data_IF_724903142298
#
_entry.id   IF_724903142298
#
_cell.length_a   1.000
_cell.length_b   1.000
_cell.length_c   1.000
_cell.angle_alpha   90.00
_cell.angle_beta   90.00
_cell.angle_gamma   90.00
#
_symmetry.space_group_name_H-M   'P 1'
#
loop_
_entity.id
_entity.type
_entity.pdbx_description
1 polymer ?
#
# COMPACT_ATOMS: atom_id res chain seq x y z
N UNK A 1 34.87 1.22 -5.69
CA UNK A 1 34.09 2.91 -4.94
C UNK A 1 33.00 2.77 -5.33
N UNK A 2 31.98 3.22 -4.73
CA UNK A 2 30.96 4.23 -4.76
C UNK A 2 30.74 5.09 -4.82
N UNK A 3 31.88 5.97 -5.07
CA UNK A 3 32.08 7.24 -5.41
C UNK A 3 31.81 8.26 -3.74
N UNK A 4 31.15 9.42 -4.20
CA UNK A 4 29.98 10.10 -3.04
C UNK A 4 28.68 9.40 -3.12
N UNK A 5 28.61 9.32 -2.17
CA UNK A 5 27.02 8.53 -1.65
C UNK A 5 26.33 9.77 -0.97
N UNK A 6 25.03 10.37 -1.29
CA UNK A 6 24.04 11.39 -1.32
C UNK A 6 22.39 10.46 -0.68
N UNK A 7 22.48 11.07 0.54
CA UNK A 7 21.07 10.52 1.32
C UNK A 7 20.04 11.49 1.55
N UNK A 8 19.00 11.48 0.67
CA UNK A 8 18.03 12.40 0.76
C UNK A 8 16.80 11.99 0.89
N UNK A 9 15.91 12.61 2.41
CA UNK A 9 14.83 12.28 2.73
C UNK A 9 13.72 13.46 2.36
N UNK A 10 12.98 13.06 2.01
CA UNK A 10 11.57 14.44 1.39
C UNK A 10 10.46 13.84 1.68
N UNK A 11 10.21 14.82 2.78
CA UNK A 11 8.69 14.88 3.35
C UNK A 11 7.63 15.99 2.80
N UNK A 12 6.27 15.63 2.10
CA UNK A 12 5.54 16.46 1.62
C UNK A 12 3.94 16.17 1.78
N UNK A 13 3.26 16.61 2.20
CA UNK A 13 1.67 16.37 2.82
C UNK A 13 1.87 15.35 3.58
N UNK A 14 2.75 15.00 4.48
CA UNK A 14 2.54 14.03 6.03
C UNK A 14 3.40 12.98 5.12
N UNK A 15 3.50 12.26 4.17
CA UNK A 15 4.90 11.51 3.13
C UNK A 15 5.94 11.47 2.98
N UNK A 16 6.84 10.75 3.45
CA UNK A 16 7.99 11.01 3.43
C UNK A 16 8.87 9.73 2.15
N UNK A 17 9.76 10.12 1.34
CA UNK A 17 10.17 9.40 -0.15
C UNK A 17 11.84 9.89 0.60
N UNK A 18 12.63 8.15 0.43
CA UNK A 18 14.30 8.33 0.15
C UNK A 18 14.79 8.23 -1.44
N UNK A 19 16.04 9.39 -1.39
CA UNK A 19 16.43 8.51 -2.39
C UNK A 19 18.08 8.69 -2.07
N UNK A 20 18.07 8.02 -2.86
CA UNK A 20 19.83 7.72 -2.55
C UNK A 20 20.83 7.92 -4.01
N UNK A 21 21.60 8.93 -4.09
CA UNK A 21 22.43 9.17 -5.43
C UNK A 21 24.07 9.14 -5.20
N UNK A 22 24.61 8.60 -6.15
CA UNK A 22 25.72 8.56 -6.42
C UNK A 22 26.11 8.63 -7.71
N UNK A 23 27.56 8.60 -8.23
CA UNK A 23 28.11 8.50 -9.77
C UNK A 23 28.61 7.08 -10.39
N UNK A 24 28.47 6.47 -9.09
CA UNK A 24 28.31 4.91 -9.41
C UNK A 24 27.05 4.22 -9.74
N UNK A 25 25.84 4.87 -9.54
CA UNK A 25 24.66 4.93 -9.43
C UNK A 25 23.93 3.00 -9.88
N UNK A 26 24.28 1.99 -10.99
CA UNK A 26 23.97 1.11 -10.21
C UNK A 26 24.50 0.20 -9.64
N UNK A 27 25.58 0.18 -9.33
CA UNK A 27 26.19 -0.45 -7.95
C UNK A 27 25.79 -0.25 -6.76
N UNK A 28 25.27 1.24 -6.43
CA UNK A 28 24.32 1.50 -5.34
C UNK A 28 23.19 1.26 -5.34
N UNK A 29 22.80 0.98 -6.44
CA UNK A 29 21.19 0.52 -6.45
C UNK A 29 21.41 -0.66 -5.84
N UNK A 30 22.35 -1.94 -6.87
CA UNK A 30 22.51 -3.24 -6.16
C UNK A 30 22.78 -3.56 -4.93
N UNK A 31 23.82 -2.72 -4.28
CA UNK A 31 23.90 -2.81 -2.43
C UNK A 31 22.97 -2.46 -1.65
N UNK A 32 22.09 -1.46 -2.31
CA UNK A 32 20.55 -1.44 -1.41
C UNK A 32 19.84 -2.47 -1.12
N UNK A 33 19.27 -3.28 -2.36
CA UNK A 33 18.61 -4.35 -2.55
C UNK A 33 19.37 -5.41 -2.03
N UNK A 34 20.45 -6.08 -2.17
CA UNK A 34 21.49 -6.47 -1.32
C UNK A 34 21.37 -6.39 0.30
N UNK A 35 21.67 -5.30 0.59
CA UNK A 35 21.30 -5.46 1.84
C UNK A 35 20.11 -4.79 2.92
N UNK A 36 19.76 -4.21 2.53
CA UNK A 36 18.05 -3.97 3.01
C UNK A 36 17.06 -5.31 2.19
N UNK A 37 16.07 -5.63 2.85
CA UNK A 37 15.37 -7.00 2.21
C UNK A 37 13.98 -6.37 1.93
N UNK A 38 13.63 -6.51 1.50
CA UNK A 38 11.98 -6.12 0.86
C UNK A 38 12.52 -4.68 -0.04
N UNK A 39 13.32 -3.41 0.11
CA UNK A 39 13.72 -2.34 -0.77
C UNK A 39 13.36 -2.82 -1.93
N UNK A 40 12.81 -1.70 -2.30
CA UNK A 40 12.34 -1.16 -3.80
C UNK A 40 13.66 0.10 -4.35
N UNK A 41 14.12 -0.02 -5.48
CA UNK A 41 14.96 1.10 -5.80
C UNK A 41 14.74 1.24 -7.16
N UNK A 42 14.09 2.48 -7.29
CA UNK A 42 13.26 2.79 -8.26
C UNK A 42 13.79 4.38 -8.87
N UNK A 43 14.03 4.33 -10.75
CA UNK A 43 14.40 5.38 -11.25
C UNK A 43 13.47 6.86 -10.99
N UNK A 44 13.98 7.80 -10.96
CA UNK A 44 13.19 9.11 -11.06
C UNK A 44 12.98 9.36 -9.36
N UNK A 45 13.53 10.70 -9.31
CA UNK A 45 13.31 11.33 -7.92
C UNK A 45 12.63 12.65 -8.11
N UNK A 46 11.39 13.05 -8.18
CA UNK A 46 11.04 14.84 -7.78
C UNK A 46 11.26 15.10 -6.88
N UNK A 47 12.02 16.60 -7.43
CA UNK A 47 12.93 17.01 -6.27
C UNK A 47 12.00 18.57 -6.38
N UNK A 48 11.08 18.86 -5.71
CA UNK A 48 10.86 20.59 -5.87
C UNK A 48 12.15 21.41 -5.05
N UNK A 49 12.57 22.57 -5.52
CA UNK A 49 13.87 23.51 -4.85
C UNK A 49 13.13 23.99 -3.49
N UNK A 50 13.77 23.95 -3.03
CA UNK A 50 13.55 24.76 -1.35
C UNK A 50 13.44 26.28 -1.37
N UNK A 51 12.78 26.89 -0.50
CA UNK A 51 12.96 28.23 -0.25
C UNK A 51 14.00 28.88 0.41
N UNK A 52 14.34 27.98 1.25
CA UNK A 52 15.65 27.87 2.52
C UNK A 52 16.22 27.15 3.22
N UNK A 53 17.53 26.66 2.97
CA UNK A 53 18.17 25.83 3.23
C UNK A 53 19.19 26.17 4.45
N UNK A 54 19.41 25.45 5.48
CA UNK A 54 20.49 25.00 6.82
C UNK A 54 21.72 24.14 6.43
N UNK A 55 23.20 24.41 6.98
CA UNK A 55 23.73 23.20 6.78
C UNK A 55 23.93 23.12 8.79
N UNK A 56 24.02 22.12 9.11
CA UNK A 56 24.41 21.43 10.28
C UNK A 56 25.32 20.67 10.58
N UNK A 57 25.94 21.61 11.74
CA UNK A 57 27.51 21.23 12.06
C UNK A 57 27.27 20.29 13.76
N UNK A 58 28.48 20.25 13.99
CA UNK A 58 28.43 19.44 15.51
C UNK A 58 29.82 20.73 15.77
N UNK A 59 29.68 20.73 17.48
CA UNK A 59 30.47 21.33 18.34
C UNK A 59 30.88 20.63 19.46
N UNK A 60 31.88 19.82 20.04
CA UNK A 60 33.40 20.47 18.91
C UNK A 60 33.30 19.31 17.81
N UNK A 61 34.01 19.20 16.61
CA UNK A 61 34.20 19.12 16.14
C UNK A 61 34.62 17.37 16.28
N UNK A 62 34.19 16.60 15.69
CA UNK A 62 34.30 14.66 15.42
C UNK A 62 33.92 14.37 16.99
N UNK A 63 33.05 15.04 17.52
CA UNK A 63 32.64 14.60 18.96
C UNK A 63 31.62 13.43 18.63
N UNK A 64 31.31 12.50 19.11
CA UNK A 64 30.43 11.26 18.90
C UNK A 64 28.76 11.78 19.43
N UNK A 65 28.15 11.04 18.73
CA UNK A 65 26.75 11.84 18.87
C UNK A 65 25.65 10.51 19.69
N UNK A 66 25.15 10.69 20.75
CA UNK A 66 24.02 10.03 21.27
C UNK A 66 23.40 8.53 20.30
N UNK A 67 23.97 7.42 20.03
CA UNK A 67 23.88 7.00 19.33
C UNK A 67 22.45 5.50 20.30
N UNK A 68 22.85 5.40 21.25
CA UNK A 68 21.92 4.42 22.11
C UNK A 68 20.41 4.84 21.73
N UNK A 69 19.48 5.75 21.39
CA UNK A 69 18.50 6.17 20.76
C UNK A 69 18.09 6.29 20.04
N UNK A 70 18.53 5.09 18.77
CA UNK A 70 18.64 5.88 17.63
C UNK A 70 16.87 5.32 16.79
N UNK A 71 16.30 4.58 17.61
CA UNK A 71 14.89 4.59 17.21
C UNK A 71 14.12 5.67 17.61
N UNK A 72 14.24 6.21 19.03
CA UNK A 72 13.38 7.34 19.09
C UNK A 72 13.86 8.97 18.12
N UNK A 73 15.02 9.07 17.73
CA UNK A 73 15.44 9.59 17.02
C UNK A 73 14.65 9.68 15.69
N UNK A 74 14.97 8.34 14.83
CA UNK A 74 14.27 8.53 13.68
C UNK A 74 12.42 8.45 13.80
N UNK A 75 11.85 8.30 14.80
CA UNK A 75 10.46 8.31 14.86
C UNK A 75 10.54 10.23 14.99
N UNK A 76 11.25 10.45 15.89
CA UNK A 76 11.29 12.04 15.91
C UNK A 76 11.83 13.06 14.57
N UNK A 77 12.48 12.41 14.08
CA UNK A 77 12.73 12.97 12.73
C UNK A 77 11.68 12.76 11.94
N UNK A 78 10.84 11.51 11.75
CA UNK A 78 10.17 11.61 10.73
C UNK A 78 8.45 12.12 11.44
N UNK A 79 8.57 12.05 12.33
CA UNK A 79 7.41 13.23 13.20
C UNK A 79 7.13 14.23 12.82
N UNK A 80 8.51 15.06 12.87
CA UNK A 80 8.36 16.59 12.49
C UNK A 80 8.46 16.41 10.91
N UNK A 81 8.33 15.50 9.78
CA UNK A 81 8.36 15.68 8.33
C UNK A 81 6.99 15.14 8.52
N UNK A 82 6.38 14.73 8.73
CA UNK A 82 4.76 14.23 9.02
C UNK A 82 3.62 15.41 9.49
N UNK A 83 4.18 16.50 9.68
CA UNK A 83 3.61 18.15 10.30
C UNK A 83 3.31 18.89 8.99
N UNK A 84 4.04 18.41 7.51
CA UNK A 84 4.49 18.84 6.41
C UNK A 84 2.31 19.10 5.52
N UNK A 85 2.12 20.03 5.49
CA UNK A 85 0.90 19.96 4.74
C UNK A 85 1.04 19.84 2.99
N UNK A 86 -0.02 19.93 2.47
CA UNK A 86 0.39 20.37 0.65
C UNK A 86 0.81 21.11 0.78
N UNK A 87 1.82 21.59 -0.42
CA UNK A 87 2.47 22.29 -1.11
C UNK A 87 4.01 22.80 -0.26
N UNK A 88 3.61 21.93 1.12
CA UNK A 88 5.48 22.12 1.78
C UNK A 88 6.04 21.36 1.53
N UNK A 89 7.39 20.96 1.59
CA UNK A 89 8.05 20.29 1.20
C UNK A 89 9.55 20.52 2.06
N UNK A 90 9.69 19.25 3.30
CA UNK A 90 11.05 19.58 4.26
C UNK A 90 11.92 18.67 3.74
N UNK A 91 13.29 18.46 3.53
CA UNK A 91 14.38 18.09 2.79
C UNK A 91 15.58 17.60 4.23
N UNK A 92 15.97 16.34 3.94
CA UNK A 92 17.31 16.18 4.97
C UNK A 92 17.84 15.65 4.09
N UNK A 93 19.16 16.14 3.46
CA UNK A 93 20.51 16.07 2.42
C UNK A 93 21.61 15.53 3.36
N UNK A 94 22.13 14.61 3.23
CA UNK A 94 23.01 13.48 3.93
C UNK A 94 24.35 13.54 3.12
N UNK A 95 25.18 14.38 2.88
CA UNK A 95 26.03 13.68 2.20
C UNK A 95 27.59 13.54 2.88
N UNK A 96 27.85 12.04 2.32
CA UNK A 96 29.29 11.08 2.53
C UNK A 96 30.46 11.49 1.73
N UNK A 97 31.37 11.41 2.75
CA UNK A 97 32.83 11.93 1.69
C UNK A 97 33.87 10.89 2.40
N UNK A 98 34.80 11.47 2.73
CA UNK A 98 35.82 10.25 2.99
C UNK A 98 35.44 9.56 4.22
N UNK A 99 35.96 7.95 4.35
CA UNK A 99 36.07 6.86 5.02
C UNK A 99 37.31 7.36 5.91
N UNK A 100 37.02 7.15 7.29
CA UNK A 100 37.39 6.95 8.31
C UNK A 100 37.80 4.99 8.83
N UNK A 101 39.14 4.42 8.61
CA UNK A 101 39.29 3.47 9.72
C UNK A 101 39.20 3.57 10.80
N UNK A 102 38.81 2.37 11.72
CA UNK A 102 39.36 1.83 13.04
C UNK A 102 40.59 2.71 13.58
N UNK A 103 40.87 2.81 14.30
CA UNK A 103 41.84 3.50 14.56
C UNK A 103 42.17 3.40 16.71
N UNK A 104 42.78 2.72 17.47
CA UNK A 104 43.66 2.52 18.71
C UNK A 104 43.59 3.96 18.74
N UNK A 105 42.82 4.48 20.02
CA UNK A 105 42.74 5.81 20.70
C UNK A 105 43.89 5.81 21.22
N UNK A 106 45.46 6.12 21.78
CA UNK A 106 45.83 6.38 22.35
C UNK A 106 46.35 7.69 22.93
N UNK A 107 45.68 8.42 22.90
CA UNK A 107 45.76 10.18 23.40
C UNK A 107 44.90 10.64 22.45
N UNK A 108 43.59 11.32 24.10
CA UNK A 108 43.21 12.57 23.29
C UNK A 108 43.54 13.62 23.39
N UNK A 109 43.42 14.84 22.07
CA UNK A 109 43.99 15.73 21.69
C UNK A 109 42.82 16.90 22.19
N UNK A 110 43.87 17.82 22.51
CA UNK A 110 42.78 19.17 22.79
C UNK A 110 41.83 19.43 21.99
N UNK A 111 40.85 19.79 21.99
CA UNK A 111 39.98 20.33 21.01
C UNK A 111 39.21 21.78 21.20
N UNK A 112 39.87 22.16 22.12
CA UNK A 112 39.57 23.55 22.40
C UNK A 112 40.60 24.53 22.68
N UNK A 113 40.55 25.55 22.23
CA UNK A 113 41.96 27.07 22.78
C UNK A 113 42.28 26.60 23.92
N UNK A 114 41.43 26.66 24.82
CA UNK A 114 41.93 26.61 26.34
C UNK A 114 42.56 25.52 26.88
N UNK A 115 42.47 23.96 26.13
CA UNK A 115 43.04 23.39 26.06
C UNK A 115 44.36 23.21 25.38
N UNK A 116 44.56 23.77 24.47
CA UNK A 116 45.70 23.83 23.46
C UNK A 116 46.61 24.81 24.00
N UNK A 117 45.94 25.96 24.84
CA UNK A 117 47.00 27.03 25.57
C UNK A 117 47.13 26.38 26.60
N UNK A 118 46.84 25.29 27.17
CA UNK A 118 47.57 24.35 28.67
C UNK A 118 46.81 24.88 29.74
N UNK A 119 45.49 26.12 29.24
CA UNK A 119 44.45 26.26 30.35
C UNK A 119 43.66 25.69 30.82
N UNK A 120 43.54 24.86 30.34
CA UNK A 120 42.85 23.60 31.30
C UNK A 120 43.31 21.82 30.40
N UNK A 121 43.13 21.16 31.53
CA UNK A 121 44.28 19.72 30.98
C UNK A 121 43.32 19.13 29.98
N UNK A 122 44.15 18.24 29.49
CA UNK A 122 43.21 17.53 28.39
C UNK A 122 42.44 16.56 29.02
N UNK A 123 41.21 15.70 28.33
CA UNK A 123 40.63 14.93 28.96
C UNK A 123 41.57 13.64 28.97
N UNK A 124 41.27 12.72 30.14
CA UNK A 124 42.41 11.39 30.40
C UNK A 124 41.12 10.38 29.29
N UNK A 125 42.14 9.57 28.50
CA UNK A 125 41.21 8.37 28.18
C UNK A 125 40.51 7.72 28.51
N UNK A 126 40.41 7.93 30.10
CA UNK A 126 39.87 6.74 31.06
C UNK A 126 38.64 7.49 31.44
N UNK A 127 38.62 8.75 31.06
CA UNK A 127 37.71 10.16 31.52
C UNK A 127 36.69 9.19 30.73
N UNK A 128 35.05 9.68 30.98
CA UNK A 128 34.10 9.20 30.30
C UNK A 128 33.63 10.02 28.71
N UNK A 129 34.57 11.13 28.99
CA UNK A 129 34.75 11.89 27.37
C UNK A 129 35.92 11.01 26.36
N UNK A 130 37.04 10.83 27.28
CA UNK A 130 37.90 9.86 26.60
C UNK A 130 37.33 8.45 25.92
N UNK A 131 36.80 7.51 26.93
CA UNK A 131 36.03 5.97 26.64
C UNK A 131 34.84 6.44 25.15
N UNK A 132 34.39 7.71 25.14
CA UNK A 132 33.57 7.94 24.21
C UNK A 132 34.57 7.77 22.50
N UNK A 133 35.24 8.79 22.96
CA UNK A 133 36.02 9.02 22.15
C UNK A 133 37.00 7.89 21.48
N UNK A 134 37.33 6.97 22.32
CA UNK A 134 37.87 6.10 22.07
C UNK A 134 37.11 4.28 21.32
N UNK A 135 35.70 4.95 22.15
CA UNK A 135 34.44 3.89 21.09
C UNK A 135 34.05 4.60 19.76
N UNK A 136 34.46 5.51 19.50
CA UNK A 136 33.95 6.24 18.14
C UNK A 136 35.44 5.84 17.05
N UNK A 137 35.99 6.45 17.55
CA UNK A 137 37.84 6.36 17.00
C UNK A 137 37.83 4.56 16.64
N UNK A 138 37.59 3.43 16.95
CA UNK A 138 37.85 2.14 17.09
C UNK A 138 36.71 1.82 15.98
N UNK A 139 35.37 2.45 15.53
CA UNK A 139 34.90 2.30 14.42
C UNK A 139 34.76 2.63 13.37
N UNK A 140 34.39 2.28 12.31
CA UNK A 140 34.36 2.85 10.56
C UNK A 140 33.20 4.01 10.92
N UNK A 141 33.53 5.08 10.07
CA UNK A 141 33.50 6.85 10.40
C UNK A 141 33.04 7.39 9.11
N UNK A 142 32.62 8.06 8.46
CA UNK A 142 32.59 8.49 7.34
C UNK A 142 32.02 10.46 7.62
N UNK A 143 32.99 10.90 6.82
CA UNK A 143 32.98 12.51 6.86
C UNK A 143 31.78 12.79 6.05
N UNK A 144 30.62 13.82 6.82
CA UNK A 144 29.28 14.16 6.53
C UNK A 144 29.14 15.37 6.52
N UNK A 145 28.13 16.05 5.35
CA UNK A 145 27.44 17.02 5.49
C UNK A 145 26.33 17.02 5.43
N UNK A 146 25.64 17.57 6.60
CA UNK A 146 23.90 17.75 6.47
C UNK A 146 22.86 18.92 6.62
N UNK A 147 22.64 18.97 5.63
CA UNK A 147 21.92 20.21 5.43
C UNK A 147 19.94 19.92 5.55
N UNK A 148 19.53 20.84 5.92
CA UNK A 148 18.18 20.79 6.11
C UNK A 148 17.66 21.90 4.77
N UNK A 149 16.64 21.70 3.87
CA UNK A 149 15.86 22.67 3.57
C UNK A 149 14.43 22.67 3.97
N UNK A 150 13.77 23.61 3.27
CA UNK A 150 12.41 23.83 3.55
C UNK A 150 11.76 24.53 2.35
N UNK A 151 10.53 23.99 2.01
CA UNK A 151 9.52 24.78 0.70
C UNK A 151 8.65 25.06 1.71
N UNK A 152 8.06 26.49 1.76
CA UNK A 152 6.20 26.42 2.14
C UNK A 152 6.24 28.09 2.05
N UNK A 153 4.61 28.65 1.84
CA UNK A 153 4.74 29.04 1.45
C UNK A 153 4.57 31.03 2.24
N UNK A 154 4.86 30.49 3.46
CA UNK A 154 5.46 31.61 4.82
C UNK A 154 6.49 31.28 5.34
N UNK A 155 7.39 32.36 5.21
CA UNK A 155 8.88 32.32 6.46
C UNK A 155 8.82 32.40 7.73
N UNK A 156 7.36 32.19 8.29
CA UNK A 156 7.00 31.73 9.45
C UNK A 156 7.00 30.35 9.69
N UNK A 157 6.35 29.22 8.51
CA UNK A 157 5.82 28.36 8.92
C UNK A 157 7.33 27.41 8.36
N UNK A 158 8.06 28.23 7.21
CA UNK A 158 9.50 28.09 7.04
C UNK A 158 10.25 27.58 7.89
N UNK A 159 10.39 28.82 9.16
CA UNK A 159 11.20 28.43 10.53
C UNK A 159 10.42 27.58 11.68
N UNK A 160 9.11 27.23 11.85
CA UNK A 160 8.42 26.35 12.54
C UNK A 160 9.04 24.89 11.74
N UNK A 161 8.95 24.38 10.62
CA UNK A 161 8.91 23.78 10.11
C UNK A 161 10.31 22.97 10.14
N UNK A 162 11.49 23.97 9.91
CA UNK A 162 13.32 23.70 10.48
C UNK A 162 13.62 23.27 11.66
N UNK A 163 12.88 24.23 13.18
CA UNK A 163 12.98 24.67 13.57
C UNK A 163 12.68 22.78 14.67
N UNK A 164 10.86 22.52 13.85
CA UNK A 164 10.92 21.14 14.53
C UNK A 164 12.06 20.09 13.59
N UNK A 165 12.53 19.82 13.10
CA UNK A 165 13.14 19.17 11.99
C UNK A 165 14.51 19.12 13.01
N UNK A 166 15.00 20.23 13.24
CA UNK A 166 16.82 20.91 14.04
C UNK A 166 16.11 20.00 15.15
N UNK A 167 15.10 20.36 15.87
CA UNK A 167 14.96 20.49 17.47
C UNK A 167 14.66 18.79 17.73
N UNK A 168 14.38 17.89 16.46
CA UNK A 168 14.15 16.23 16.16
C UNK A 168 15.35 15.42 16.36
N UNK A 169 16.31 16.19 15.69
CA UNK A 169 17.93 16.40 15.34
C UNK A 169 18.59 16.14 16.61
N UNK A 170 18.56 16.92 17.32
CA UNK A 170 19.13 17.65 18.35
C UNK A 170 19.04 16.34 19.66
N UNK A 171 18.16 15.21 19.55
CA UNK A 171 17.76 14.35 20.39
C UNK A 171 19.25 13.36 19.96
N UNK A 172 20.41 13.77 18.31
CA UNK A 172 21.22 13.39 18.78
C UNK A 172 22.27 13.80 19.59
N UNK A 173 22.07 14.62 20.12
CA UNK A 173 23.00 15.60 20.99
C UNK A 173 23.71 14.84 22.24
N UNK A 174 24.91 14.00 21.97
CA UNK A 174 25.51 13.70 23.33
C UNK A 174 25.64 15.12 24.44
N UNK A 175 26.24 14.42 25.37
CA UNK A 175 26.76 15.47 26.72
C UNK A 175 28.02 15.87 26.20
N UNK A 176 28.06 17.40 25.73
CA UNK A 176 28.85 17.82 25.74
C UNK A 176 29.42 18.70 24.15
N UNK A 177 28.36 17.82 23.22
CA UNK A 177 27.76 17.99 21.93
C UNK A 177 26.69 19.08 21.85
N UNK A 178 27.05 20.14 20.69
CA UNK A 178 25.93 20.59 20.12
C UNK A 178 25.48 20.78 18.80
N UNK A 179 24.67 20.43 18.18
CA UNK A 179 24.29 20.79 16.76
C UNK A 179 23.96 22.09 16.67
N UNK A 180 24.77 22.76 15.66
CA UNK A 180 24.53 24.41 15.01
C UNK A 180 24.44 24.14 13.41
N UNK A 181 22.91 24.78 13.53
CA UNK A 181 22.05 25.02 12.29
C UNK A 181 22.73 26.34 11.69
N UNK A 182 23.24 26.71 10.37
CA UNK A 182 23.66 28.13 9.78
C UNK A 182 23.24 28.13 8.84
N UNK A 183 22.53 29.23 8.35
CA UNK A 183 21.99 29.39 6.89
C UNK A 183 22.98 29.38 5.47
N UNK A 184 22.32 28.53 4.43
CA UNK A 184 22.53 27.84 3.95
C UNK A 184 22.13 28.60 2.08
N UNK A 185 22.89 28.49 1.18
CA UNK A 185 22.27 28.65 0.34
C UNK A 185 21.32 27.58 -0.69
N UNK A 186 20.06 27.85 -0.76
CA UNK A 186 19.24 26.57 -1.00
C UNK A 186 19.45 26.28 -2.55
N UNK A 187 20.05 27.35 -3.66
CA UNK A 187 20.85 25.78 -4.76
C UNK A 187 21.62 25.41 -4.42
N UNK A 188 22.66 25.27 -3.49
CA UNK A 188 23.22 24.40 -3.10
C UNK A 188 23.18 22.92 -2.41
N UNK A 189 21.55 23.06 -1.63
CA UNK A 189 20.96 21.74 -1.73
C UNK A 189 20.44 21.43 -2.96
N UNK A 190 20.07 21.69 -3.78
CA UNK A 190 19.28 21.93 -4.64
C UNK A 190 19.97 20.87 -5.62
N UNK A 191 21.30 21.41 -6.06
CA UNK A 191 21.95 21.29 -6.67
C UNK A 191 23.31 20.29 -6.43
N UNK A 192 23.16 19.31 -4.94
CA UNK A 192 23.84 18.39 -4.37
C UNK A 192 25.33 18.80 -4.65
N UNK A 193 25.87 20.59 -4.41
CA UNK A 193 26.80 21.21 -4.48
C UNK A 193 28.03 20.42 -3.15
N UNK A 194 29.28 20.23 -3.89
CA UNK A 194 30.18 19.50 -2.69
C UNK A 194 30.58 20.78 -1.46
N UNK A 195 30.40 20.08 -0.25
CA UNK A 195 30.59 21.26 1.04
C UNK A 195 32.16 21.06 0.55
N UNK A 196 32.64 22.52 1.22
CA UNK A 196 34.36 23.41 1.45
C UNK A 196 34.53 22.46 2.69
N UNK A 197 33.65 22.22 3.75
CA UNK A 197 34.42 22.14 4.73
C UNK A 197 32.73 20.70 5.33
N UNK A 198 33.19 19.45 5.47
CA UNK A 198 32.32 18.42 6.02
C UNK A 198 32.59 18.69 7.66
N UNK A 199 31.24 19.11 8.05
CA UNK A 199 30.72 19.54 9.51
C UNK A 199 30.64 18.18 10.26
N UNK A 200 30.73 17.57 9.95
CA UNK A 200 30.48 16.14 10.68
C UNK A 200 31.43 15.06 10.46
N UNK A 201 31.46 14.19 12.07
CA UNK A 201 32.02 12.79 11.41
C UNK A 201 31.22 11.58 12.09
N UNK A 202 30.54 11.12 11.43
CA UNK A 202 29.54 10.07 11.50
C UNK A 202 29.87 8.84 11.86
N UNK A 203 29.33 7.77 12.32
CA UNK A 203 29.15 6.60 12.31
C UNK A 203 27.95 6.31 11.98
N UNK A 204 27.80 4.37 11.36
CA UNK A 204 26.60 3.92 10.45
C UNK A 204 25.35 4.15 11.56
N UNK A 205 25.29 4.33 12.97
CA UNK A 205 24.09 4.22 13.29
C UNK A 205 23.81 6.14 13.50
N UNK A 206 24.86 6.54 13.46
CA UNK A 206 24.48 8.31 13.42
C UNK A 206 23.69 8.64 12.26
N UNK A 207 24.75 8.39 10.71
CA UNK A 207 24.22 8.25 9.27
C UNK A 207 22.69 7.71 9.30
N UNK A 208 22.30 6.58 9.89
CA UNK A 208 20.78 5.74 9.77
C UNK A 208 20.06 7.36 10.81
N UNK A 209 20.01 7.34 11.92
CA UNK A 209 19.52 8.30 12.68
C UNK A 209 19.06 10.05 11.84
N UNK A 210 20.78 10.16 11.06
CA UNK A 210 20.45 11.92 10.87
C UNK A 210 19.71 11.69 9.70
N UNK A 211 19.78 10.69 8.91
CA UNK A 211 19.45 9.83 7.55
C UNK A 211 17.89 10.16 7.41
N UNK A 212 17.10 10.01 8.84
CA UNK A 212 15.71 9.19 9.07
C UNK A 212 15.54 8.19 8.34
N UNK A 213 16.34 7.45 8.39
CA UNK A 213 16.30 6.35 7.88
C UNK A 213 15.17 5.25 8.44
N UNK A 214 14.23 4.49 8.07
CA UNK A 214 13.38 4.27 8.32
C UNK A 214 13.23 3.13 9.53
N UNK A 215 14.19 3.17 10.60
CA UNK A 215 14.14 1.65 11.73
C UNK A 215 13.42 1.56 12.87
N UNK A 216 12.69 0.77 13.21
CA UNK A 216 12.03 0.97 14.53
C UNK A 216 10.50 -0.27 14.42
N UNK A 217 10.58 -0.13 15.91
CA UNK A 217 9.06 -0.93 15.72
C UNK A 217 7.94 -0.05 15.66
N UNK A 218 7.20 -0.96 15.07
CA UNK A 218 5.90 -0.27 15.09
C UNK A 218 5.74 0.25 13.88
N UNK A 219 4.20 1.13 13.65
CA UNK A 219 3.93 2.31 11.92
C UNK A 219 5.38 3.02 12.90
N UNK A 220 5.33 3.63 11.59
CA UNK A 220 6.26 5.06 11.63
C UNK A 220 5.87 6.38 11.52
N UNK A 221 6.03 7.34 11.80
CA UNK A 221 5.15 8.36 11.34
C UNK A 221 6.02 8.83 9.14
N UNK A 222 5.23 10.04 8.63
CA UNK A 222 5.66 10.07 7.50
C UNK A 222 5.97 8.73 6.69
N UNK A 223 5.67 7.44 7.14
CA UNK A 223 5.96 6.33 6.10
C UNK A 223 4.55 5.92 5.93
N UNK A 224 4.81 5.46 4.73
CA UNK A 224 3.18 4.52 4.20
C UNK A 224 3.07 3.53 5.19
N UNK A 225 1.61 3.23 4.86
CA UNK A 225 1.07 1.86 5.41
C UNK A 225 1.86 0.38 5.31
N UNK A 226 1.83 -0.48 6.20
CA UNK A 226 2.58 -1.89 5.49
C UNK A 226 1.52 -2.50 4.77
N UNK A 227 0.16 -1.99 4.63
CA UNK A 227 -0.62 -2.36 3.95
C UNK A 227 -1.51 -1.21 2.89
N UNK A 228 -2.11 -1.07 1.90
CA UNK A 228 -1.23 -2.65 0.79
C UNK A 228 -0.29 -2.70 0.63
N UNK A 229 0.63 -3.62 0.89
CA UNK A 229 1.99 -3.82 0.27
C UNK A 229 2.46 -3.92 -1.06
N UNK A 230 3.18 -2.56 -1.67
CA UNK A 230 3.03 -2.47 -3.43
C UNK A 230 3.86 -3.28 -3.57
N UNK A 231 3.91 -4.64 -4.47
CA UNK A 231 4.19 -5.63 -5.10
C UNK A 231 5.23 -5.52 -6.48
N UNK A 232 6.10 -5.93 -6.73
CA UNK A 232 6.76 -5.80 -8.02
C UNK A 232 5.92 -6.53 -9.17
N UNK A 233 5.44 -5.95 -9.93
CA UNK A 233 4.98 -6.21 -11.33
C UNK A 233 5.77 -7.76 -12.06
N UNK A 234 5.18 -8.90 -12.47
CA UNK A 234 6.25 -10.14 -12.49
C UNK A 234 6.19 -9.62 -14.30
N UNK A 235 8.07 -10.20 -15.14
CA UNK A 235 8.02 -9.87 -16.11
C UNK A 235 7.29 -9.92 -17.41
N UNK A 236 6.96 -11.16 -17.36
CA UNK A 236 5.62 -11.20 -18.14
C UNK A 236 4.50 -11.30 -17.73
N UNK A 237 3.58 -10.78 -18.41
CA UNK A 237 2.25 -10.16 -18.09
C UNK A 237 1.46 -10.26 -19.06
N UNK A 238 0.01 -10.44 -18.50
CA UNK A 238 -1.14 -10.40 -18.86
C UNK A 238 -1.76 -8.96 -18.96
N UNK A 239 -1.96 -8.50 -20.26
CA UNK A 239 -3.22 -6.78 -19.56
C UNK A 239 -4.20 -6.54 -20.47
N UNK A 240 -4.76 -7.57 -20.78
CA UNK A 240 -6.10 -7.81 -21.33
C UNK A 240 -7.36 -7.75 -20.48
N UNK A 241 -7.26 -8.32 -19.24
CA UNK A 241 -7.86 -8.61 -18.20
C UNK A 241 -7.81 -8.04 -17.58
N UNK A 242 -7.18 -6.46 -16.94
CA UNK A 242 -6.00 -5.86 -16.01
C UNK A 242 -6.98 -5.40 -14.98
N UNK A 243 -6.39 -5.47 -13.84
CA UNK A 243 -7.31 -5.55 -12.45
C UNK A 243 -5.62 -4.55 -11.84
N UNK A 244 -5.02 -4.39 -11.86
CA UNK A 244 -3.92 -3.77 -11.19
C UNK A 244 -2.89 -2.59 -12.13
N UNK A 245 -2.62 -1.95 -11.59
CA UNK A 245 -1.18 -1.22 -12.40
C UNK A 245 -0.07 -0.96 -11.38
N UNK A 246 1.37 -0.48 -11.76
CA UNK A 246 2.19 0.05 -11.75
C UNK A 246 2.14 1.15 -11.23
N UNK A 247 2.96 1.06 -10.30
CA UNK A 247 3.70 2.75 -9.39
C UNK A 247 4.96 2.65 -9.48
N UNK A 248 5.35 4.02 -9.61
CA UNK A 248 6.39 4.53 -9.69
C UNK A 248 7.05 4.10 -10.62
N UNK A 249 8.67 2.97 -11.11
CA UNK A 249 9.32 2.65 -12.46
C UNK A 249 8.79 2.24 -13.19
N UNK A 250 7.30 1.42 -12.48
CA UNK A 250 5.97 0.70 -13.42
C UNK A 250 4.95 1.53 -13.65
N UNK A 251 5.13 2.83 -13.40
CA UNK A 251 3.79 3.68 -13.45
C UNK A 251 2.95 3.79 -14.98
N UNK A 252 1.47 3.06 -15.23
CA UNK A 252 1.30 3.02 -16.53
C UNK A 252 1.17 1.47 -17.02
N UNK A 253 2.31 0.36 -16.72
CA UNK A 253 2.08 -0.40 -16.45
C UNK A 253 1.33 -1.19 -16.31
N UNK A 254 0.30 -2.34 -16.78
CA UNK A 254 -0.56 -3.29 -16.12
C UNK A 254 -0.28 -3.96 -16.00
N UNK A 255 -1.06 -4.83 -14.51
CA UNK A 255 -1.17 -6.60 -14.67
C UNK A 255 -2.63 -7.14 -14.81
N UNK A 256 -2.76 -8.08 -15.19
CA UNK A 256 -4.13 -9.08 -15.59
C UNK A 256 -3.44 -10.49 -15.41
N UNK A 257 -5.18 -11.38 -15.25
CA UNK A 257 -5.24 -12.53 -15.58
C UNK A 257 -5.39 -13.27 -16.67
N UNK A 258 -4.91 -13.98 -17.58
CA UNK A 258 -5.32 -14.35 -18.92
C UNK A 258 -6.68 -14.85 -18.85
N UNK A 259 -7.29 -15.00 -19.68
CA UNK A 259 -8.80 -15.45 -20.14
C UNK A 259 -8.52 -16.75 -19.70
N UNK A 260 -7.45 -17.57 -20.76
CA UNK A 260 -7.38 -19.21 -20.06
C UNK A 260 -7.02 -19.47 -18.25
N UNK A 261 -6.05 -18.24 -18.24
CA UNK A 261 -6.03 -19.04 -16.51
C UNK A 261 -7.36 -18.21 -15.40
N UNK A 262 -8.63 -17.98 -16.22
CA UNK A 262 -9.58 -17.30 -15.31
C UNK A 262 -10.60 -18.19 -15.57
N UNK A 263 -10.56 -19.20 -16.01
CA UNK A 263 -10.80 -20.94 -16.98
C UNK A 263 -10.47 -21.90 -15.30
N UNK A 264 -9.38 -21.35 -14.61
CA UNK A 264 -9.17 -21.99 -13.24
C UNK A 264 -9.97 -21.64 -12.07
N UNK A 265 -10.50 -20.81 -11.81
CA UNK A 265 -11.19 -19.68 -10.59
C UNK A 265 -10.02 -19.24 -10.17
N UNK A 266 -10.38 -17.85 -9.21
CA UNK A 266 -9.44 -17.51 -8.30
C UNK A 266 -10.19 -17.30 -7.08
N UNK A 267 -8.92 -17.47 -5.86
CA UNK A 267 -9.22 -17.06 -4.90
C UNK A 267 -8.57 -16.08 -4.09
N UNK A 268 -9.51 -15.02 -3.95
CA UNK A 268 -8.86 -13.68 -2.92
C UNK A 268 -9.31 -13.67 -1.64
N UNK A 269 -8.16 -13.73 -0.92
CA UNK A 269 -7.11 -14.26 0.60
C UNK A 269 -6.18 -13.09 1.26
N UNK A 270 -6.97 -12.50 2.13
CA UNK A 270 -6.69 -11.30 3.35
C UNK A 270 -7.53 -10.83 4.28
N UNK A 271 -6.93 -9.97 4.81
CA UNK A 271 -7.86 -9.07 5.87
C UNK A 271 -9.19 -8.29 5.18
N UNK A 272 -9.93 -7.74 6.01
CA UNK A 272 -10.81 -6.61 5.83
C UNK A 272 -9.64 -5.03 5.06
N UNK A 273 -9.98 -4.63 4.59
CA UNK A 273 -8.73 -3.19 3.73
C UNK A 273 -7.41 -3.92 3.23
N UNK A 274 -7.54 -4.78 2.79
CA UNK A 274 -6.45 -5.77 1.80
C UNK A 274 -7.24 -5.14 0.32
N UNK A 275 -7.70 -4.42 -0.15
CA UNK A 275 -8.34 -4.19 -1.41
C UNK A 275 -9.20 -5.28 -1.95
N UNK A 276 -9.48 -6.43 -0.98
CA UNK A 276 -10.10 -7.78 -2.29
C UNK A 276 -11.38 -7.14 -3.00
N UNK A 277 -11.94 -6.31 -2.44
CA UNK A 277 -13.21 -5.75 -3.16
C UNK A 277 -12.75 -5.02 -4.76
N UNK A 278 -11.79 -4.56 -4.43
CA UNK A 278 -11.40 -3.24 -5.46
C UNK A 278 -10.82 -4.38 -6.26
N UNK A 279 -10.01 -5.09 -6.04
CA UNK A 279 -9.44 -5.95 -7.24
C UNK A 279 -10.53 -6.66 -7.90
N UNK A 280 -11.67 -7.48 -7.44
CA UNK A 280 -12.79 -7.80 -7.90
C UNK A 280 -13.49 -6.55 -8.57
N UNK A 281 -14.04 -5.55 -8.08
CA UNK A 281 -14.31 -4.60 -8.83
C UNK A 281 -13.88 -4.39 -10.64
N UNK A 282 -12.17 -4.45 -10.28
CA UNK A 282 -11.53 -4.00 -11.69
C UNK A 282 -11.73 -5.50 -12.50
N UNK A 283 -11.41 -6.34 -12.09
CA UNK A 283 -11.80 -8.01 -13.26
C UNK A 283 -13.10 -7.84 -13.53
N UNK A 284 -14.24 -7.37 -12.60
CA UNK A 284 -15.33 -7.20 -13.49
C UNK A 284 -15.27 -6.38 -14.44
N UNK A 285 -15.07 -4.86 -14.21
CA UNK A 285 -14.84 -3.69 -15.23
C UNK A 285 -14.55 -4.43 -16.54
N UNK A 286 -13.05 -5.28 -16.01
CA UNK A 286 -12.43 -5.66 -17.56
C UNK A 286 -12.95 -6.52 -18.58
N UNK A 287 -14.13 -7.24 -17.47
CA UNK A 287 -14.85 -8.22 -18.64
C UNK A 287 -15.86 -7.48 -19.04
N UNK A 288 -16.50 -6.89 -18.10
CA UNK A 288 -17.79 -5.69 -18.82
C UNK A 288 -17.43 -4.85 -20.11
N UNK A 289 -16.08 -4.44 -19.68
CA UNK A 289 -16.03 -3.37 -21.17
C UNK A 289 -15.22 -4.46 -22.64
N UNK A 290 -15.15 -5.27 -21.85
CA UNK A 290 -14.67 -6.38 -23.05
C UNK A 290 -15.86 -7.26 -23.71
N UNK A 291 -16.91 -6.91 -23.12
CA UNK A 291 -18.27 -7.44 -23.61
C UNK A 291 -18.57 -8.92 -23.04
N UNK A 292 -17.85 -9.22 -21.73
CA UNK A 292 -18.12 -10.65 -21.34
C UNK A 292 -19.11 -10.19 -20.17
N UNK A 293 -19.89 -11.33 -20.05
CA UNK A 293 -21.01 -11.30 -19.40
C UNK A 293 -20.78 -11.69 -17.60
N UNK A 294 -20.75 -11.18 -16.56
CA UNK A 294 -20.98 -10.71 -15.01
C UNK A 294 -21.36 -11.18 -14.38
N UNK A 295 -21.69 -12.09 -13.30
CA UNK A 295 -22.66 -12.37 -12.35
C UNK A 295 -22.21 -11.81 -11.23
N UNK A 296 -22.39 -10.91 -10.40
CA UNK A 296 -22.13 -10.35 -8.96
C UNK A 296 -22.92 -10.70 -8.07
N UNK A 297 -22.45 -11.30 -6.95
CA UNK A 297 -23.63 -11.65 -5.69
C UNK A 297 -22.35 -10.80 -4.49
N UNK A 298 -23.11 -9.56 -3.44
CA UNK A 298 -22.57 -9.08 -2.50
C UNK A 298 -23.60 -8.80 -2.02
N UNK A 299 -23.36 -9.52 -0.46
CA UNK A 299 -24.10 -9.37 0.75
C UNK A 299 -24.28 -8.06 1.31
N UNK A 300 -23.05 -7.19 0.69
CA UNK A 300 -22.77 -5.97 1.36
C UNK A 300 -23.16 -4.59 0.32
N UNK A 301 -23.54 -4.80 -0.95
CA UNK A 301 -23.95 -4.41 -1.87
C UNK A 301 -23.05 -2.83 -2.52
N UNK A 302 -21.97 -2.55 -1.41
CA UNK A 302 -20.92 -1.62 -1.68
C UNK A 302 -20.20 -1.75 -3.28
N UNK A 303 -20.24 -2.81 -3.41
CA UNK A 303 -19.53 -3.26 -4.72
C UNK A 303 -19.86 -3.35 -5.61
N UNK A 304 -21.38 -3.85 -5.48
CA UNK A 304 -22.43 -3.52 -6.39
C UNK A 304 -22.79 -2.04 -7.08
N UNK A 305 -22.65 -1.50 -6.16
CA UNK A 305 -22.91 0.01 -6.60
C UNK A 305 -21.68 0.77 -7.04
N UNK A 306 -20.33 0.15 -6.33
CA UNK A 306 -19.19 0.99 -7.18
C UNK A 306 -19.51 0.15 -8.56
N UNK A 307 -19.85 -1.02 -8.84
CA UNK A 307 -19.95 -1.40 -10.47
C UNK A 307 -21.12 -0.81 -11.02
N UNK A 308 -21.99 -0.37 -10.58
CA UNK A 308 -23.09 0.10 -11.57
C UNK A 308 -22.73 1.31 -12.21
N UNK A 309 -21.87 2.30 -10.83
CA UNK A 309 -21.68 3.94 -11.33
C UNK A 309 -20.55 3.81 -12.56
N UNK A 310 -19.73 2.56 -12.67
CA UNK A 310 -18.76 2.51 -13.36
C UNK A 310 -18.99 1.74 -14.82
N UNK A 311 -20.22 1.46 -15.07
CA UNK A 311 -20.42 0.81 -16.31
C UNK A 311 -20.84 1.39 -17.52
N UNK A 312 -20.21 1.29 -18.57
CA UNK A 312 -20.23 2.04 -19.53
C UNK A 312 -21.89 2.57 -20.31
N UNK A 313 -22.38 3.66 -20.31
CA UNK A 313 -23.48 3.98 -20.22
C UNK A 313 -24.47 3.11 -21.62
N UNK A 314 -23.67 2.76 -22.55
CA UNK A 314 -23.65 2.33 -23.87
C UNK A 314 -24.30 0.59 -23.72
N UNK A 315 -23.86 0.23 -22.29
CA UNK A 315 -24.37 -1.47 -21.84
C UNK A 315 -25.05 -1.04 -20.74
N UNK A 316 -25.91 0.28 -19.68
CA UNK A 316 -26.92 -0.25 -19.00
C UNK A 316 -28.19 -0.99 -19.36
N UNK A 317 -28.55 -1.12 -20.58
CA UNK A 317 -29.94 -1.99 -20.88
C UNK A 317 -29.48 -3.05 -21.02
N UNK A 318 -27.96 -3.54 -20.55
CA UNK A 318 -27.51 -5.28 -20.28
C UNK A 318 -27.53 -5.49 -19.17
N UNK A 319 -27.94 -4.19 -18.28
CA UNK A 319 -27.65 -4.45 -16.74
C UNK A 319 -29.28 -4.77 -15.83
N UNK A 320 -29.03 -6.75 -14.87
CA UNK A 320 -30.50 -6.91 -14.49
C UNK A 320 -29.72 -6.97 -12.80
N UNK A 321 -30.32 -5.96 -12.25
CA UNK A 321 -30.28 -5.99 -10.88
C UNK A 321 -31.64 -6.63 -9.99
N UNK A 322 -31.21 -7.65 -9.42
CA UNK A 322 -31.64 -8.87 -8.46
C UNK A 322 -31.82 -8.10 -7.00
N UNK A 323 -32.50 -7.21 -6.76
CA UNK A 323 -32.32 -6.75 -5.23
C UNK A 323 -33.80 -6.89 -4.54
N UNK A 324 -33.86 -8.08 -3.49
CA UNK A 324 -34.91 -8.31 -2.54
C UNK A 324 -35.54 -7.34 -1.98
N UNK A 325 -34.71 -6.43 -1.59
CA UNK A 325 -35.07 -5.65 -0.56
C UNK A 325 -35.68 -3.59 -1.41
N UNK A 326 -35.50 -3.99 -2.91
CA UNK A 326 -36.00 -2.85 -4.00
C UNK A 326 -37.77 -3.29 -3.69
N UNK A 327 -38.18 -2.11 -3.38
CA UNK A 327 -40.03 -2.39 -3.52
C UNK A 327 -40.71 -2.57 -5.12
N UNK A 328 -39.52 -2.76 -5.41
CA UNK A 328 -39.90 -3.11 -6.88
C UNK A 328 -39.30 -4.00 -7.46
N UNK A 329 -38.84 -5.26 -7.20
CA UNK A 329 -37.51 -6.35 -7.62
C UNK A 329 -38.56 -6.63 -8.80
N UNK A 330 -37.06 -7.29 -9.32
CA UNK A 330 -37.06 -8.42 -10.57
C UNK A 330 -37.43 -9.40 -10.38
N UNK A 331 -38.89 -10.07 -10.74
CA UNK A 331 -38.75 -11.39 -10.58
C UNK A 331 -38.16 -12.80 -11.25
N UNK A 332 -38.22 -13.21 -10.33
CA UNK A 332 -37.42 -14.64 -11.20
C UNK A 332 -38.36 -15.60 -10.73
N UNK A 333 -38.65 -16.71 -12.04
CA UNK A 333 -39.53 -17.42 -11.77
C UNK A 333 -38.32 -18.85 -12.21
N UNK A 334 -38.31 -19.64 -11.39
CA UNK A 334 -36.94 -21.11 -11.44
C UNK A 334 -37.73 -22.10 -11.79
N UNK A 335 -38.93 -21.84 -11.69
CA UNK A 335 -39.57 -23.25 -12.29
C UNK A 335 -40.41 -22.72 -14.26
N UNK A 336 -39.79 -21.24 -14.35
CA UNK A 336 -39.95 -20.83 -15.98
C UNK A 336 -38.93 -21.61 -16.77
N UNK A 337 -39.57 -22.22 -17.65
CA UNK A 337 -38.75 -23.18 -18.96
C UNK A 337 -38.45 -21.87 -19.51
N UNK A 338 -37.10 -21.64 -19.80
CA UNK A 338 -36.46 -20.75 -21.02
C UNK A 338 -36.66 -21.64 -22.16
N UNK A 339 -37.94 -20.88 -22.88
CA UNK A 339 -38.06 -20.97 -24.70
C UNK A 339 -36.33 -20.34 -24.85
N UNK A 340 -34.85 -21.10 -25.07
CA UNK A 340 -34.41 -20.31 -25.67
C UNK A 340 -34.93 -18.99 -26.59
N UNK A 341 -34.39 -18.09 -26.42
CA UNK A 341 -35.44 -17.01 -26.82
C UNK A 341 -34.27 -16.17 -28.37
N UNK A 342 -34.66 -16.47 -29.17
CA UNK A 342 -34.69 -16.01 -30.33
C UNK A 342 -33.32 -16.02 -31.48
N UNK A 343 -32.78 -17.55 -31.82
CA UNK A 343 -31.79 -17.60 -32.89
C UNK A 343 -32.32 -18.85 -33.13
N UNK A 344 -33.19 -18.97 -34.07
CA UNK A 344 -33.49 -20.24 -35.31
C UNK A 344 -33.78 -21.31 -34.47
N UNK A 345 -34.99 -22.01 -35.21
CA UNK A 345 -35.77 -23.47 -34.73
C UNK A 345 -34.81 -24.15 -34.70
N UNK A 346 -33.99 -24.47 -34.15
CA UNK A 346 -33.18 -25.90 -34.09
C UNK A 346 -34.43 -27.01 -33.87
N UNK A 347 -34.01 -28.06 -34.53
CA UNK A 347 -35.56 -29.70 -34.64
C UNK A 347 -35.24 -30.14 -33.39
N UNK A 348 -33.87 -30.29 -32.45
CA UNK A 348 -34.36 -30.80 -30.79
C UNK A 348 -34.46 -29.35 -30.37
N UNK A 349 -35.80 -29.56 -29.72
CA UNK A 349 -36.09 -28.60 -28.90
C UNK A 349 -35.98 -28.36 -27.53
N UNK A 350 -35.13 -27.54 -27.38
CA UNK A 350 -34.06 -27.44 -25.97
C UNK A 350 -34.48 -26.91 -25.10
N UNK A 351 -35.58 -26.77 -24.46
CA UNK A 351 -35.50 -26.90 -23.55
C UNK A 351 -35.31 -27.50 -22.19
N UNK A 352 -35.17 -26.96 -21.05
CA UNK A 352 -35.15 -27.59 -19.92
C UNK A 352 -36.65 -28.60 -19.72
N UNK A 353 -36.33 -30.05 -19.21
CA UNK A 353 -37.34 -31.19 -18.63
C UNK A 353 -37.98 -30.36 -17.41
N UNK A 354 -38.89 -30.07 -17.12
CA UNK A 354 -39.95 -30.02 -16.18
C UNK A 354 -39.35 -30.41 -15.06
N UNK A 355 -39.09 -31.98 -14.83
CA UNK A 355 -38.36 -32.59 -13.79
C UNK A 355 -37.25 -31.90 -13.63
N UNK A 356 -36.38 -31.78 -14.28
CA UNK A 356 -34.72 -31.27 -14.27
C UNK A 356 -34.70 -29.84 -13.48
N UNK A 357 -35.92 -28.87 -13.93
CA UNK A 357 -36.15 -27.90 -13.03
C UNK A 357 -36.75 -27.88 -11.69
N UNK A 358 -37.88 -28.80 -11.39
CA UNK A 358 -38.08 -29.47 -10.60
C UNK A 358 -36.88 -29.53 -9.60
N UNK A 359 -36.00 -30.53 -9.63
CA UNK A 359 -35.02 -31.04 -9.15
C UNK A 359 -34.08 -30.36 -8.65
N UNK A 360 -33.48 -29.05 -9.53
CA UNK A 360 -32.79 -27.93 -9.33
C UNK A 360 -33.26 -27.17 -7.70
N UNK A 361 -34.25 -27.01 -8.37
CA UNK A 361 -35.47 -26.03 -6.91
C UNK A 361 -35.54 -26.65 -5.89
N UNK A 362 -35.68 -28.31 -5.92
CA UNK A 362 -35.57 -28.98 -4.70
C UNK A 362 -34.38 -28.97 -4.23
N UNK A 363 -33.52 -29.49 -5.05
CA UNK A 363 -31.90 -29.83 -4.14
C UNK A 363 -31.38 -28.48 -3.92
N UNK A 364 -31.54 -27.12 -4.29
CA UNK A 364 -31.60 -25.76 -3.52
C UNK A 364 -32.42 -25.86 -2.26
N UNK A 365 -33.62 -26.06 -2.30
CA UNK A 365 -34.29 -26.34 -0.73
C UNK A 365 -33.74 -27.06 0.20
N UNK A 366 -33.21 -28.22 -0.63
CA UNK A 366 -32.81 -29.37 0.68
C UNK A 366 -31.21 -28.51 1.22
N UNK A 367 -30.19 -27.66 0.27
CA UNK A 367 -29.25 -27.41 0.79
C UNK A 367 -28.90 -26.17 1.80
N UNK A 368 -30.43 -25.66 1.49
CA UNK A 368 -30.94 -23.88 2.07
C UNK A 368 -31.23 -24.69 3.53
N UNK A 369 -32.26 -25.76 3.83
CA UNK A 369 -32.90 -26.02 4.61
C UNK A 369 -33.03 -27.51 5.15
N UNK A 370 -31.53 -27.99 4.92
CA UNK A 370 -30.96 -29.13 5.57
C UNK A 370 -31.43 -30.07 7.02
N UNK A 371 -31.20 -29.07 7.57
CA UNK A 371 -31.74 -28.95 9.28
C UNK A 371 -33.32 -29.82 9.44
N UNK A 372 -34.17 -29.01 8.17
CA UNK A 372 -35.81 -29.14 8.61
C UNK A 372 -36.35 -30.43 7.35
N UNK A 373 -35.32 -30.95 6.95
CA UNK A 373 -35.49 -31.83 5.58
C UNK A 373 -35.70 -32.98 6.29
N UNK A 374 -37.06 -34.03 5.73
CA UNK A 374 -37.20 -35.51 6.43
C UNK A 374 -38.01 -36.10 4.41
N UNK A 375 -38.07 -37.34 4.68
CA UNK A 375 -38.43 -38.01 3.83
C UNK A 375 -39.83 -37.89 3.07
N UNK A 376 -40.65 -37.26 4.11
CA UNK A 376 -41.95 -36.76 3.69
C UNK A 376 -42.11 -35.23 3.33
N UNK A 377 -41.08 -34.53 3.57
CA UNK A 377 -40.72 -33.21 2.46
C UNK A 377 -40.67 -33.32 1.46
N UNK A 378 -39.79 -34.10 0.96
CA UNK A 378 -39.22 -34.94 -0.25
C UNK A 378 -39.50 -34.92 -1.35
N UNK A 379 -40.20 -35.98 -0.88
CA UNK A 379 -41.38 -36.80 -1.40
C UNK A 379 -42.34 -35.67 -2.18
N UNK A 380 -43.36 -34.80 -1.02
CA UNK A 380 -44.54 -33.75 -1.23
C UNK A 380 -43.89 -32.83 -1.99
N UNK A 381 -42.34 -31.91 -2.30
CA UNK A 381 -42.20 -31.08 -2.80
C UNK A 381 -41.49 -31.90 -4.09
N UNK A 382 -40.80 -32.87 -4.27
CA UNK A 382 -40.99 -33.22 -5.41
C UNK A 382 -42.09 -33.54 -6.44
N UNK A 383 -42.84 -34.32 -6.06
CA UNK A 383 -44.27 -34.21 -6.97
C UNK A 383 -44.80 -32.78 -6.95
N UNK A 384 -44.63 -31.63 -6.09
CA UNK A 384 -45.39 -30.71 -6.01
C UNK A 384 -44.78 -29.70 -7.35
N UNK A 385 -43.47 -29.92 -6.95
CA UNK A 385 -42.84 -28.88 -7.71
C UNK A 385 -42.68 -29.36 -9.08
N UNK A 386 -42.68 -30.92 -9.33
CA UNK A 386 -42.82 -31.10 -11.04
C UNK A 386 -44.09 -30.52 -11.24
N UNK A 387 -45.39 -31.34 -10.77
CA UNK A 387 -46.88 -30.35 -10.91
C UNK A 387 -46.68 -29.41 -11.17
N UNK A 388 -46.02 -28.65 -10.67
CA UNK A 388 -45.93 -27.14 -11.11
C UNK A 388 -45.11 -26.55 -12.56
N UNK A 389 -44.13 -27.25 -12.23
CA UNK A 389 -42.95 -26.77 -13.77
C UNK A 389 -43.79 -27.75 -15.19
N UNK A 390 -45.08 -28.65 -14.82
CA UNK A 390 -45.65 -29.04 -16.10
C UNK A 390 -47.00 -28.32 -16.33
N UNK A 391 -47.00 -27.23 -15.03
CA UNK A 391 -48.58 -26.23 -15.22
C UNK A 391 -47.67 -25.24 -16.25
N UNK A 392 -48.46 -24.77 -17.38
CA UNK A 392 -48.00 -23.42 -17.81
C UNK A 392 -48.41 -21.91 -17.15
N UNK A 393 -47.56 -21.63 -17.15
CA UNK A 393 -47.81 -20.37 -16.33
C UNK A 393 -47.60 -20.57 -14.61
N UNK A 394 -47.50 -21.07 -14.14
CA UNK A 394 -47.20 -21.49 -12.75
C UNK A 394 -45.70 -21.01 -12.41
N UNK A 395 -45.80 -20.51 -11.16
CA UNK A 395 -44.79 -20.11 -10.67
C UNK A 395 -44.48 -20.50 -9.16
N UNK A 396 -43.21 -20.39 -8.50
CA UNK A 396 -42.91 -21.18 -7.22
C UNK A 396 -43.94 -20.50 -6.16
N UNK A 397 -44.74 -19.67 -6.21
CA UNK A 397 -45.95 -18.80 -5.38
C UNK A 397 -46.77 -19.71 -5.13
N UNK A 398 -47.24 -20.73 -6.40
CA UNK A 398 -48.59 -21.49 -6.52
C UNK A 398 -48.59 -22.69 -5.29
N UNK A 399 -47.53 -22.85 -4.55
CA UNK A 399 -46.64 -24.25 -3.98
C UNK A 399 -47.55 -24.32 -2.69
N UNK A 400 -47.77 -23.05 -1.81
CA UNK A 400 -49.02 -23.13 -0.52
C UNK A 400 -50.12 -23.82 -0.96
N UNK A 401 -50.87 -23.13 -2.51
CA UNK A 401 -51.99 -23.12 -2.84
C UNK A 401 -52.00 -24.38 -3.35
N UNK A 402 -51.33 -25.35 -3.77
CA UNK A 402 -50.98 -26.67 -4.27
C UNK A 402 -51.53 -27.51 -3.22
N UNK A 403 -50.66 -27.31 -2.13
CA UNK A 403 -50.80 -28.27 -0.80
C UNK A 403 -51.55 -27.91 -0.16
N UNK A 404 -52.61 -26.83 0.17
CA UNK A 404 -53.52 -26.52 1.15
C UNK A 404 -54.89 -26.43 0.28
N UNK A 405 -55.02 -25.75 -0.73
CA UNK A 405 -55.85 -25.58 -1.54
C UNK A 405 -56.64 -27.13 -2.77
N UNK A 406 -57.72 -27.52 -1.99
CA UNK A 406 -58.18 -29.04 -2.80
C UNK A 406 -58.69 -28.63 -4.07
N UNK A 407 -59.73 -27.03 -4.21
CA UNK A 407 -59.98 -27.23 -5.60
C UNK A 407 -58.99 -26.90 -6.70
N UNK A 408 -58.21 -25.90 -6.27
CA UNK A 408 -56.83 -25.94 -7.14
C UNK A 408 -56.46 -26.45 -7.53
N UNK A 409 -56.12 -27.69 -6.92
CA UNK A 409 -55.33 -29.18 -6.70
C UNK A 409 -56.13 -29.42 -7.77
N UNK A 410 -57.56 -29.54 -7.70
CA UNK A 410 -58.24 -30.73 -8.27
C UNK A 410 -58.10 -30.21 -10.03
N UNK A 411 -58.38 -28.80 -10.13
CA UNK A 411 -58.56 -27.97 -11.43
C UNK A 411 -56.52 -28.32 -12.38
N UNK A 412 -55.25 -28.29 -11.56
CA UNK A 412 -54.10 -29.17 -12.35
C UNK A 412 -54.36 -30.06 -12.73
N UNK A 413 -55.01 -31.33 -11.33
CA UNK A 413 -54.94 -32.74 -11.87
C UNK A 413 -55.76 -32.77 -12.95
N UNK A 414 -57.12 -32.26 -13.32
CA UNK A 414 -58.07 -32.46 -14.30
C UNK A 414 -57.22 -31.97 -15.64
N UNK A 415 -57.07 -30.47 -15.80
CA UNK A 415 -55.97 -30.08 -16.42
C UNK A 415 -54.65 -30.80 -17.15
N UNK A 416 -54.23 -31.82 -16.26
CA UNK A 416 -52.71 -32.51 -17.10
C UNK A 416 -53.02 -33.46 -17.43
N UNK A 417 -54.38 -33.78 -17.88
CA UNK A 417 -54.87 -35.45 -18.43
C UNK A 417 -54.16 -36.51 -18.12
N UNK A 418 -54.15 -37.06 -16.97
CA UNK A 418 -54.34 -38.10 -16.45
C UNK A 418 -55.85 -38.84 -16.10
#
# INVERSE_FOLDING_TARGET
SLGRVVLELRASSGQAAWAVGSSAGERLARVVRELVPGCRVSRGVSRRAVDQAVVVSARPAGAGLATERLAAVVRAVLAALAVTAEGEELVVQLQLGRRFSPEACGRVEPQGWLELLGLVPSPSVTSERGRRLKAQVGRHRAAASLRLGVRAASPLRQRTLLQGLLGALRLVEGPGVRLRARTEHPARLDAVRRPWRVGLELGAGEIVAMAGWPVGEGALPATPSAHPRVLPLPQARETQRAFATGVADQSGERLGISISDALYHTVLLGPTGAGKSTALAHLALADIHAGRGVLLIDPKTDLVADILARIPEQRRDDVVVIDPTNPCPVGINPLARTQTARSAPSPSGGGASPELVADTVLATFKGVFAESWGVRVEQVLSAALVTLARTPGATLVDLPLLLTNPAYRQRLIAASGA
#
